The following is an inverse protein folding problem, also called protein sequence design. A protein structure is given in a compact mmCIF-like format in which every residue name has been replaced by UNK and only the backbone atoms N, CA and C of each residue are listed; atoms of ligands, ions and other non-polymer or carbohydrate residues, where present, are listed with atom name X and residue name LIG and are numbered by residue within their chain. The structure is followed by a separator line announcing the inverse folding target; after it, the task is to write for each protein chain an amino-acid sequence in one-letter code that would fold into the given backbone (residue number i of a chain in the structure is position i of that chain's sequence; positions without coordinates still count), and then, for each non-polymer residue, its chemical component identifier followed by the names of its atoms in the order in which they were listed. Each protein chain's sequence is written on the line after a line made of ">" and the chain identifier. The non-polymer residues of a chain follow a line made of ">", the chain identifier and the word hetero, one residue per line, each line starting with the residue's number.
data_IF_723475617592
#
_entry.id   IF_723475617592
#
_cell.length_a   1.000
_cell.length_b   1.000
_cell.length_c   1.000
_cell.angle_alpha   90.00
_cell.angle_beta   90.00
_cell.angle_gamma   90.00
#
_symmetry.space_group_name_H-M   'P 1'
#
loop_
_entity.id
_entity.type
_entity.pdbx_description
1 polymer ?
#
# COMPACT_ATOMS: atom_id res chain seq x y z
N UNK A 1 -0.99 -1.27 -20.81
CA UNK A 1 -1.87 -0.90 -19.15
C UNK A 1 -2.59 0.15 -19.13
N UNK A 2 -3.91 -0.45 -18.23
CA UNK A 2 -4.42 0.26 -17.98
C UNK A 2 -4.03 1.42 -16.47
N UNK A 3 -3.58 2.95 -16.66
CA UNK A 3 -3.25 3.33 -16.07
C UNK A 3 -4.41 3.55 -14.83
N UNK A 4 -4.00 3.04 -13.34
CA UNK A 4 -4.95 3.56 -12.41
C UNK A 4 -4.21 4.60 -11.59
N UNK A 5 -4.99 5.80 -11.46
CA UNK A 5 -4.73 6.88 -10.42
C UNK A 5 -5.52 7.56 -9.50
N UNK A 6 -4.31 8.12 -8.12
CA UNK A 6 -5.47 8.32 -7.35
C UNK A 6 -6.26 9.53 -7.96
N UNK A 7 -7.31 9.87 -7.33
CA UNK A 7 -8.76 11.06 -8.06
C UNK A 7 -9.04 11.98 -6.80
N UNK A 8 -9.05 11.16 -5.36
CA UNK A 8 -9.36 11.89 -4.13
C UNK A 8 -8.63 11.48 -3.44
N UNK A 9 -7.82 12.22 -2.36
CA UNK A 9 -7.57 12.10 -1.02
C UNK A 9 -8.90 12.24 -0.14
N UNK A 10 -9.16 11.37 1.16
CA UNK A 10 -10.36 12.06 1.94
C UNK A 10 -9.89 12.22 3.29
N UNK A 11 -8.96 11.26 3.64
CA UNK A 11 -7.65 12.12 4.56
C UNK A 11 -6.09 11.46 4.79
N UNK A 12 -6.16 11.49 5.52
CA UNK A 12 -4.72 11.07 5.89
C UNK A 12 -4.34 9.82 5.66
N UNK A 13 -4.85 8.66 5.61
CA UNK A 13 -4.82 7.21 5.39
C UNK A 13 -5.54 6.90 4.22
N UNK A 14 -6.75 7.60 3.92
CA UNK A 14 -7.39 6.83 2.79
C UNK A 14 -8.02 7.83 1.25
N UNK A 15 -7.92 6.94 0.58
CA UNK A 15 -7.96 7.95 -0.93
C UNK A 15 -8.77 6.73 -1.61
N UNK A 16 -8.77 7.73 -2.86
CA UNK A 16 -10.01 6.89 -3.81
C UNK A 16 -8.88 6.83 -5.21
N UNK A 17 -9.42 5.56 -6.13
CA UNK A 17 -8.80 5.11 -6.98
C UNK A 17 -9.69 5.39 -8.26
N UNK A 18 -9.19 5.67 -9.40
CA UNK A 18 -10.66 5.63 -10.61
C UNK A 18 -10.45 4.37 -11.21
N UNK A 19 -10.71 3.35 -10.36
CA UNK A 19 -10.47 1.97 -11.08
C UNK A 19 -11.81 0.98 -9.82
N UNK A 20 -12.10 0.35 -10.16
CA UNK A 20 -13.35 -0.52 -9.40
C UNK A 20 -13.97 -1.73 -9.94
N UNK A 21 -15.14 -2.58 -9.40
CA UNK A 21 -15.39 -4.04 -10.19
C UNK A 21 -15.09 -4.06 -11.84
N UNK A 22 -15.10 -2.75 -11.96
CA UNK A 22 -15.18 -3.11 -13.73
C UNK A 22 -13.94 -3.03 -14.49
N UNK A 23 -13.16 -3.15 -12.92
CA UNK A 23 -11.54 -3.35 -13.97
C UNK A 23 -11.34 -4.66 -12.75
N UNK A 24 -11.83 -5.47 -12.46
CA UNK A 24 -11.81 -6.48 -11.97
C UNK A 24 -11.26 -6.38 -10.12
N UNK A 25 -11.43 -5.12 -9.32
CA UNK A 25 -10.89 -5.56 -8.33
C UNK A 25 -11.83 -5.78 -7.07
N UNK A 26 -10.95 -6.46 -6.15
CA UNK A 26 -12.30 -6.78 -5.47
C UNK A 26 -11.40 -6.35 -3.63
N UNK A 27 -12.39 -6.25 -3.13
CA UNK A 27 -11.99 -5.67 -1.31
C UNK A 27 -10.99 -6.73 -1.13
N UNK A 28 -9.90 -6.75 -0.40
CA UNK A 28 -9.08 -7.06 -0.05
C UNK A 28 -7.22 -6.94 -0.68
N UNK A 29 -7.78 -6.38 -2.02
CA UNK A 29 -6.09 -6.46 -2.70
C UNK A 29 -5.27 -5.64 -2.47
N UNK A 30 -4.19 -5.96 -2.49
CA UNK A 30 -2.97 -4.82 -2.36
C UNK A 30 -2.58 -4.34 -3.48
N UNK A 31 -2.14 -3.03 -3.13
CA UNK A 31 -2.15 -2.03 -4.81
C UNK A 31 -0.40 -1.14 -4.23
N UNK A 32 0.78 -0.86 -5.42
CA UNK A 32 1.45 -0.05 -4.88
C UNK A 32 1.06 1.12 -5.21
N UNK A 33 1.47 2.25 -4.76
CA UNK A 33 1.77 3.69 -5.58
C UNK A 33 3.17 3.99 -5.67
N UNK A 34 2.80 4.15 -7.13
CA UNK A 34 4.53 4.45 -7.85
C UNK A 34 4.42 5.95 -7.70
N UNK A 35 5.69 6.37 -7.49
CA UNK A 35 6.43 7.50 -7.45
C UNK A 35 6.85 7.76 -8.96
N UNK A 36 6.20 9.27 -9.89
CA UNK A 36 6.96 9.65 -10.78
C UNK A 36 8.30 9.03 -11.61
N UNK A 37 9.73 9.05 -10.52
CA UNK A 37 10.80 8.81 -10.60
C UNK A 37 11.32 7.60 -9.94
N UNK A 38 10.67 6.74 -9.54
CA UNK A 38 10.96 5.73 -8.49
C UNK A 38 10.68 4.34 -8.08
N UNK A 39 11.18 3.11 -8.50
CA UNK A 39 10.93 2.12 -8.44
C UNK A 39 9.11 1.74 -7.59
N UNK A 40 9.15 2.38 -6.33
CA UNK A 40 8.22 1.59 -5.56
C UNK A 40 7.76 3.23 -4.68
N UNK A 41 6.35 3.76 -4.08
CA UNK A 41 6.56 4.46 -2.69
C UNK A 41 6.00 3.78 -1.21
N UNK A 42 4.63 3.29 -1.64
CA UNK A 42 4.48 2.07 0.04
C UNK A 42 3.24 1.57 -0.98
N UNK A 43 2.78 0.32 0.36
CA UNK A 43 1.70 -0.32 -0.41
C UNK A 43 0.45 -0.07 0.12
N UNK A 44 -0.98 -0.06 -0.46
CA UNK A 44 -2.03 0.35 0.33
C UNK A 44 -2.84 -1.18 -0.11
N UNK A 45 -3.89 -0.75 0.41
CA UNK A 45 -5.25 -1.89 0.38
C UNK A 45 -6.63 -1.37 0.07
N UNK A 46 -7.32 -2.49 -0.39
CA UNK A 46 -8.57 -1.98 -1.30
C UNK A 46 -9.45 -2.33 -0.32
N UNK A 47 -10.34 -1.33 0.78
CA UNK A 47 -11.17 -1.21 1.54
C UNK A 47 -12.65 -1.88 0.83
N UNK A 48 -12.96 -1.17 -0.13
CA UNK A 48 -14.09 -1.40 -0.33
C UNK A 48 -14.76 -0.57 -2.07
N UNK A 49 -15.38 -1.35 -2.98
CA UNK A 49 -14.94 -1.47 -4.69
C UNK A 49 -16.56 -0.81 -4.69
N UNK A 50 -16.79 0.27 -5.52
CA UNK A 50 -17.77 0.47 -6.44
C UNK A 50 -17.32 -0.13 -8.05
N UNK A 51 -18.84 0.32 -9.18
CA UNK A 51 -18.21 0.16 -10.25
C UNK A 51 -17.33 0.62 -11.04
N UNK A 52 -17.10 1.84 -10.99
CA UNK A 52 -15.89 2.75 -11.39
C UNK A 52 -14.89 2.95 -10.61
N UNK A 53 -14.76 3.27 -9.29
CA UNK A 53 -13.84 3.47 -8.51
C UNK A 53 -14.03 2.50 -6.99
N UNK A 54 -12.88 2.94 -6.33
CA UNK A 54 -11.99 2.04 -5.23
C UNK A 54 -11.68 2.72 -4.15
N UNK A 55 -12.37 2.27 -2.62
CA UNK A 55 -11.55 3.40 -2.10
C UNK A 55 -10.54 1.97 -0.96
N UNK A 56 -9.38 3.03 -1.06
CA UNK A 56 -8.08 2.67 -0.50
C UNK A 56 -7.85 3.16 0.87
N UNK A 57 -7.08 2.06 1.46
CA UNK A 57 -6.46 2.82 3.17
C UNK A 57 -4.64 2.33 2.50
N UNK A 58 -3.99 3.20 2.93
CA UNK A 58 -2.43 2.94 2.69
C UNK A 58 -2.05 2.79 4.02
N UNK A 59 -0.61 2.09 4.14
CA UNK A 59 0.00 1.66 4.89
C UNK A 59 1.02 2.01 4.91
N UNK A 60 1.55 2.92 5.95
CA UNK A 60 2.81 3.75 5.73
C UNK A 60 2.86 5.37 6.53
N UNK A 61 3.79 6.32 6.50
CA UNK A 61 3.96 7.16 7.03
C UNK A 61 3.67 8.19 6.15
N UNK A 62 4.15 8.26 4.22
CA UNK A 62 4.68 8.95 3.69
C UNK A 62 2.95 9.60 3.14
N UNK A 63 3.24 10.94 2.77
CA UNK A 63 1.94 11.74 1.89
C UNK A 63 1.59 10.95 0.62
N UNK A 64 0.27 10.87 0.62
CA UNK A 64 -0.33 10.90 -0.64
C UNK A 64 -0.64 12.09 -1.96
N UNK A 65 -0.57 11.91 -2.73
CA UNK A 65 -0.86 13.28 -4.18
C UNK A 65 -1.87 12.49 -4.75
N UNK A 66 -2.43 13.86 -5.07
CA UNK A 66 -3.43 13.76 -6.36
C UNK A 66 -2.92 13.13 -7.56
N UNK A 67 -2.94 12.39 -8.51
CA UNK A 67 -2.78 11.94 -9.53
C UNK A 67 -1.35 10.79 -9.47
N UNK A 68 -0.59 10.59 -8.10
CA UNK A 68 -0.48 9.32 -8.02
C UNK A 68 -0.26 8.34 -8.85
N UNK A 69 0.35 7.75 -9.49
CA UNK A 69 -0.42 6.38 -10.35
C UNK A 69 0.17 5.10 -9.44
N UNK A 70 -0.98 3.99 -9.52
CA UNK A 70 -0.96 3.26 -8.81
C UNK A 70 -1.01 1.40 -9.47
N UNK A 71 -0.05 0.74 -8.91
CA UNK A 71 -0.39 -0.09 -9.73
C UNK A 71 -1.43 -1.63 -8.71
N UNK A 72 -2.08 -2.28 -9.20
CA UNK A 72 -3.05 -3.25 -8.73
C UNK A 72 -2.27 -4.29 -8.77
N UNK A 73 -2.11 -5.31 -7.37
CA UNK A 73 -1.71 -6.61 -7.53
C UNK A 73 -2.45 -7.40 -7.77
N UNK A 74 -2.40 -8.54 -8.41
CA UNK A 74 -3.50 -9.27 -8.78
C UNK A 74 -3.10 -10.65 -8.25
N UNK A 75 -3.67 -11.38 -7.51
CA UNK A 75 -3.53 -12.82 -6.57
C UNK A 75 -2.99 -13.78 -7.91
N UNK A 76 -3.65 -13.69 -8.93
CA UNK A 76 -2.87 -14.38 -10.00
C UNK A 76 -1.48 -14.42 -10.40
N UNK A 77 -0.93 -13.14 -9.93
CA UNK A 77 0.78 -13.10 -9.63
C UNK A 77 1.27 -14.08 -8.90
N UNK A 78 1.23 -15.25 -8.90
CA UNK A 78 1.36 -16.42 -8.02
C UNK A 78 2.95 -16.41 -7.60
N UNK A 79 4.12 -15.14 -8.11
CA UNK A 79 5.41 -15.51 -7.92
C UNK A 79 5.77 -14.34 -6.75
N UNK A 80 4.97 -13.58 -6.91
CA UNK A 80 5.15 -12.84 -5.17
C UNK A 80 4.48 -12.76 -3.94
N UNK A 81 5.09 -14.09 -3.43
CA UNK A 81 4.75 -14.37 -1.94
C UNK A 81 5.84 -13.79 -1.33
N UNK A 82 4.38 -12.71 -0.80
CA UNK A 82 5.35 -11.27 0.37
C UNK A 82 6.11 -12.40 1.62
N UNK A 83 7.22 -12.17 1.23
CA UNK A 83 8.13 -12.74 2.95
C UNK A 83 7.51 -11.38 3.74
N UNK A 84 7.03 -10.91 4.57
CA UNK A 84 6.82 -10.44 5.62
C UNK A 84 8.25 -10.49 6.25
N UNK A 85 9.52 -9.79 5.59
CA UNK A 85 9.97 -9.31 7.25
C UNK A 85 9.42 -8.66 8.25
N UNK A 86 9.53 -9.94 9.50
CA UNK A 86 9.07 -9.43 11.07
C UNK A 86 10.55 -9.13 11.36
N UNK A 87 10.48 -7.90 11.23
CA UNK A 87 11.99 -6.97 12.28
C UNK A 87 11.34 -7.11 13.23
N UNK A 88 11.96 -7.79 14.28
CA UNK A 88 12.54 -8.71 15.31
C UNK A 88 13.28 -7.75 16.14
N UNK A 89 12.69 -6.67 16.61
CA UNK A 89 13.07 -6.27 17.67
C UNK A 89 14.13 -6.35 18.54
N UNK A 90 15.41 -6.32 18.15
CA UNK A 90 16.19 -6.75 19.20
C UNK A 90 16.38 -5.57 20.30
N UNK A 91 15.42 -6.13 21.32
CA UNK A 91 15.87 -5.20 22.78
C UNK A 91 17.27 -5.85 23.00
N UNK A 92 18.13 -5.41 22.92
CA UNK A 92 19.84 -5.00 23.46
C UNK A 92 19.71 -5.04 25.00
N UNK A 93 19.37 -6.19 25.70
CA UNK A 93 19.42 -5.88 27.03
C UNK A 93 20.68 -5.28 27.44
N UNK A 94 20.55 -4.25 28.25
CA UNK A 94 21.92 -3.34 28.38
C UNK A 94 22.59 -3.60 30.02
N UNK A 95 23.44 -4.97 30.23
CA UNK A 95 23.88 -5.51 31.78
C UNK A 95 24.72 -4.42 32.17
N UNK A 96 24.02 -3.07 33.04
CA UNK A 96 24.92 -2.89 33.76
C UNK A 96 25.41 -3.54 34.88
N UNK A 97 26.67 -4.29 34.64
CA UNK A 97 27.80 -4.51 35.65
C UNK A 97 27.62 -3.67 36.34
N UNK A 98 27.37 -3.64 38.03
CA UNK A 98 27.51 -2.67 38.88
C UNK A 98 28.79 -3.46 39.68
N UNK A 99 29.90 -2.40 39.67
CA UNK A 99 30.94 -2.37 40.33
C UNK A 99 30.74 -2.42 41.70
N UNK A 100 31.02 -3.31 42.55
CA UNK A 100 31.01 -3.71 43.57
C UNK A 100 32.37 -4.75 44.10
#
# INVERSE_FOLDING_TARGET
>A
MKQVEIIRILDDTSFVVNAGSDRYLEPGYFIDVLKRDKSYKYIAKIEEVYPELSLCKRYGEERLFYGDVVRIRYPEDEDMQMTTKVIKSNKSKKNRKKRG
#
